data_IF_111712574023
#
_entry.id   IF_111712574023
#
_cell.length_a   1.000
_cell.length_b   1.000
_cell.length_c   1.000
_cell.angle_alpha   90.00
_cell.angle_beta   90.00
_cell.angle_gamma   90.00
#
_symmetry.space_group_name_H-M   'P 1'
#
loop_
_entity.id
_entity.type
_entity.pdbx_description
1 polymer ?
#
# COMPACT_ATOMS: atom_id res chain seq x y z
N UNK A 1 13.49 25.28 -1.61
CA UNK A 1 14.02 24.18 -3.08
C UNK A 1 15.30 23.21 -2.99
N UNK A 2 16.22 23.49 -2.81
CA UNK A 2 17.45 22.70 -2.90
C UNK A 2 17.33 21.71 -1.99
N UNK A 3 16.20 21.59 -0.27
CA UNK A 3 16.39 21.07 0.91
C UNK A 3 16.09 19.16 0.26
N UNK A 4 15.61 19.34 -0.78
CA UNK A 4 15.66 18.18 -0.94
C UNK A 4 17.12 16.94 -1.32
N UNK A 5 17.76 17.44 -1.19
CA UNK A 5 19.55 17.13 -1.83
C UNK A 5 20.00 16.81 -0.89
N UNK A 6 19.80 17.29 0.29
CA UNK A 6 20.74 17.40 1.84
C UNK A 6 19.65 17.28 2.70
N UNK A 7 18.93 16.54 2.56
CA UNK A 7 17.86 16.41 3.90
C UNK A 7 17.86 15.48 4.92
N UNK A 8 18.71 15.06 4.55
CA UNK A 8 19.40 14.15 6.26
C UNK A 8 20.18 14.90 7.15
N UNK A 9 20.63 16.17 6.51
CA UNK A 9 21.45 17.51 7.21
C UNK A 9 20.46 18.75 8.36
N UNK A 10 18.98 18.27 8.06
CA UNK A 10 18.48 19.27 8.89
C UNK A 10 17.09 18.63 9.39
N UNK A 11 17.24 18.83 10.62
CA UNK A 11 16.29 18.54 11.64
C UNK A 11 14.88 19.11 11.97
N UNK A 12 13.88 18.84 11.77
CA UNK A 12 12.47 19.78 11.72
C UNK A 12 12.61 20.57 13.10
N UNK A 13 13.33 20.38 13.99
CA UNK A 13 12.81 20.90 14.95
C UNK A 13 13.91 21.61 15.82
N UNK A 14 14.80 22.00 14.47
CA UNK A 14 16.12 22.63 14.69
C UNK A 14 16.21 24.26 13.71
N UNK A 15 15.95 25.39 14.30
CA UNK A 15 16.37 26.56 13.44
C UNK A 15 17.84 27.00 13.16
N UNK A 16 17.77 26.88 11.45
CA UNK A 16 18.68 27.08 10.87
C UNK A 16 18.66 28.83 10.65
N UNK A 17 19.99 29.62 10.03
CA UNK A 17 19.90 30.78 9.95
C UNK A 17 19.90 30.40 8.42
N UNK A 18 19.26 31.09 7.67
CA UNK A 18 19.09 31.21 6.34
C UNK A 18 20.45 31.01 5.56
N UNK A 19 21.88 31.56 5.51
CA UNK A 19 22.54 31.74 5.28
C UNK A 19 23.37 30.82 5.39
N UNK A 20 23.83 30.12 6.78
CA UNK A 20 24.34 28.86 6.96
C UNK A 20 23.46 27.48 6.02
N UNK A 21 22.07 27.54 6.49
CA UNK A 21 21.48 26.20 5.87
C UNK A 21 21.24 26.46 4.18
N UNK A 22 21.56 27.42 3.63
CA UNK A 22 22.40 27.40 2.10
C UNK A 22 23.62 27.16 1.81
N UNK A 23 24.89 27.58 2.74
CA UNK A 23 25.97 26.64 2.79
C UNK A 23 26.33 25.12 2.76
N UNK A 24 25.48 25.00 3.91
CA UNK A 24 25.50 23.47 4.30
C UNK A 24 24.60 22.33 3.27
N UNK A 25 23.47 23.17 2.51
CA UNK A 25 23.16 22.49 1.29
C UNK A 25 24.15 22.48 0.08
N UNK A 26 25.06 23.49 -0.01
CA UNK A 26 26.04 23.77 -1.15
C UNK A 26 27.29 22.82 -1.06
N UNK A 27 27.54 22.44 -0.01
CA UNK A 27 28.19 22.03 0.85
C UNK A 27 28.42 20.60 0.83
N UNK A 28 27.44 20.01 1.15
CA UNK A 28 26.88 18.55 0.51
C UNK A 28 26.78 18.06 -0.81
N UNK A 29 26.12 19.38 -1.56
CA UNK A 29 26.35 18.65 -2.96
C UNK A 29 27.44 18.99 -3.76
N UNK A 30 28.53 19.02 -2.96
CA UNK A 30 30.30 19.70 -3.03
C UNK A 30 30.20 20.40 -3.95
N UNK A 31 29.46 21.71 -4.20
CA UNK A 31 29.65 22.59 -5.38
C UNK A 31 30.55 22.96 -5.31
N UNK A 32 31.45 23.50 -6.36
CA UNK A 32 33.12 24.37 -6.10
C UNK A 32 32.53 25.41 -5.56
N UNK A 33 33.15 26.25 -4.79
CA UNK A 33 33.33 26.95 -4.22
C UNK A 33 33.82 28.91 -4.55
N UNK A 34 34.09 28.39 -6.34
CA UNK A 34 34.19 29.15 -7.37
C UNK A 34 33.10 29.33 -8.52
N UNK A 35 31.80 28.76 -8.37
CA UNK A 35 30.56 28.63 -9.01
C UNK A 35 29.59 29.57 -7.98
N UNK A 36 29.78 29.45 -7.07
CA UNK A 36 28.85 30.21 -6.20
C UNK A 36 29.06 31.18 -5.20
N UNK A 37 28.61 32.64 -4.28
CA UNK A 37 28.21 33.46 -4.02
C UNK A 37 27.85 33.48 -2.93
N UNK A 38 27.57 33.49 -1.43
CA UNK A 38 26.52 33.68 -0.71
C UNK A 38 26.50 35.06 -0.31
N UNK A 39 25.67 36.04 -1.00
CA UNK A 39 25.40 37.75 -0.26
C UNK A 39 24.70 37.20 1.17
N UNK A 40 24.32 38.52 1.58
CA UNK A 40 23.03 38.65 2.87
C UNK A 40 21.98 37.83 2.53
N UNK A 41 21.34 38.71 1.07
CA UNK A 41 19.99 37.99 1.15
C UNK A 41 19.57 37.08 0.07
N UNK A 42 21.15 37.19 -0.83
CA UNK A 42 20.81 35.95 -1.65
C UNK A 42 22.43 35.38 -2.56
N UNK A 43 22.07 34.32 -3.26
CA UNK A 43 22.71 33.74 -3.48
C UNK A 43 23.12 33.42 -4.91
N UNK A 44 24.16 34.50 -5.21
CA UNK A 44 24.56 34.30 -6.70
C UNK A 44 25.14 33.08 -7.20
N UNK A 45 25.48 32.58 -8.05
CA UNK A 45 25.63 31.51 -9.05
C UNK A 45 26.37 31.68 -10.31
N UNK A 46 27.64 31.05 -11.06
CA UNK A 46 27.92 31.34 -12.26
C UNK A 46 27.20 31.03 -13.23
N UNK A 47 26.93 31.16 -14.13
CA UNK A 47 26.32 31.12 -15.62
C UNK A 47 26.22 29.48 -15.45
N UNK A 48 25.22 28.71 -16.19
CA UNK A 48 25.44 27.04 -16.07
C UNK A 48 25.10 26.11 -15.04
N UNK A 49 25.54 26.70 -13.38
CA UNK A 49 25.57 25.93 -12.39
C UNK A 49 23.93 25.39 -12.09
N UNK A 50 23.32 26.80 -12.11
CA UNK A 50 21.68 26.72 -11.91
C UNK A 50 21.03 25.08 -12.72
N UNK A 51 21.16 25.23 -14.31
CA UNK A 51 21.11 23.99 -14.87
C UNK A 51 21.31 22.96 -14.13
N UNK A 52 22.57 22.60 -13.84
CA UNK A 52 23.06 21.35 -13.26
C UNK A 52 22.56 21.09 -12.09
N UNK A 53 22.22 22.05 -11.37
CA UNK A 53 21.15 21.79 -9.86
C UNK A 53 19.99 21.54 -9.96
N UNK A 54 19.52 21.75 -10.64
CA UNK A 54 18.02 21.69 -11.22
C UNK A 54 18.23 19.89 -11.78
N UNK A 55 19.26 19.61 -12.45
CA UNK A 55 19.07 18.55 -12.76
C UNK A 55 19.06 17.27 -11.76
N UNK A 56 20.04 17.15 -11.09
CA UNK A 56 20.22 16.50 -9.53
C UNK A 56 19.27 16.49 -8.67
N UNK A 57 18.73 17.70 -8.94
CA UNK A 57 17.37 17.98 -8.15
C UNK A 57 15.74 17.15 -8.59
N UNK A 58 15.68 17.22 -9.58
CA UNK A 58 14.86 16.15 -10.50
C UNK A 58 15.12 15.04 -10.70
N UNK A 59 16.62 13.97 -10.81
CA UNK A 59 16.67 12.76 -10.32
C UNK A 59 16.49 12.87 -9.05
N UNK A 60 16.67 13.27 -7.60
CA UNK A 60 16.02 12.99 -6.68
C UNK A 60 14.76 12.70 -6.55
N UNK A 61 14.03 14.00 -7.03
CA UNK A 61 12.64 13.72 -6.56
C UNK A 61 11.74 12.86 -7.61
N UNK A 62 12.29 12.29 -8.96
CA UNK A 62 12.17 11.37 -9.46
C UNK A 62 12.16 10.20 -9.10
N UNK A 63 13.34 9.79 -7.95
CA UNK A 63 13.46 8.52 -6.97
C UNK A 63 12.42 8.79 -6.09
N UNK A 64 11.82 9.67 -5.68
CA UNK A 64 10.93 9.75 -4.55
C UNK A 64 9.63 9.64 -4.81
N UNK A 65 9.43 10.12 -5.89
CA UNK A 65 8.04 9.86 -7.01
C UNK A 65 7.88 8.52 -7.33
N UNK A 66 8.72 7.69 -7.61
CA UNK A 66 8.85 6.39 -8.07
C UNK A 66 8.35 5.62 -7.18
N UNK A 67 9.19 6.15 -6.03
CA UNK A 67 8.94 5.05 -4.62
C UNK A 67 7.47 5.08 -3.63
N UNK A 68 6.79 6.60 -4.19
CA UNK A 68 5.60 7.00 -3.65
C UNK A 68 4.81 6.42 -4.59
N UNK A 69 4.65 6.01 -5.84
CA UNK A 69 3.87 5.22 -7.10
C UNK A 69 3.80 3.79 -6.81
N UNK A 70 4.96 3.44 -6.78
CA UNK A 70 5.17 1.62 -6.10
C UNK A 70 4.32 1.72 -4.89
N UNK A 71 4.77 2.07 -4.12
CA UNK A 71 3.53 1.96 -3.15
C UNK A 71 2.27 1.79 -2.94
N UNK A 72 1.64 2.66 -3.97
CA UNK A 72 0.39 3.16 -4.16
C UNK A 72 -0.28 2.15 -4.74
N UNK A 73 0.64 1.89 -5.79
CA UNK A 73 -0.28 0.45 -6.62
C UNK A 73 -0.02 -0.19 -6.46
N UNK A 74 1.18 -0.96 -5.09
CA UNK A 74 1.20 -2.32 -5.07
C UNK A 74 -0.08 -2.52 -3.55
N UNK A 75 -0.50 -1.10 -3.15
CA UNK A 75 -1.44 -1.02 -2.25
C UNK A 75 -2.45 -1.51 -2.52
N UNK A 76 -2.61 -1.18 -3.88
CA UNK A 76 -4.25 -0.53 -4.87
C UNK A 76 -4.18 -2.62 -5.35
N UNK A 77 -3.18 -3.00 -6.07
CA UNK A 77 -3.17 -4.21 -6.70
C UNK A 77 -3.12 -5.50 -5.61
N UNK A 78 -3.10 -5.25 -4.47
CA UNK A 78 -3.39 -6.70 -3.26
C UNK A 78 -4.26 -6.41 -2.69
N UNK A 79 -4.97 -4.88 -2.87
CA UNK A 79 -6.49 -4.87 -2.27
C UNK A 79 -7.11 -5.91 -3.82
N UNK A 80 -7.02 -5.78 -4.72
CA UNK A 80 -7.41 -6.40 -6.27
C UNK A 80 -7.47 -7.70 -6.06
N UNK A 81 -6.50 -8.05 -5.70
CA UNK A 81 -5.62 -9.76 -5.44
C UNK A 81 -6.34 -10.13 -4.25
N UNK A 82 -6.72 -10.13 -3.16
CA UNK A 82 -7.03 -10.16 -2.17
C UNK A 82 -8.88 -10.82 -2.62
N UNK A 83 -9.82 -9.98 -3.31
CA UNK A 83 -11.00 -10.06 -3.54
C UNK A 83 -10.79 -11.11 -4.55
N UNK A 84 -10.09 -11.46 -5.44
CA UNK A 84 -9.90 -12.41 -6.45
C UNK A 84 -10.17 -13.62 -5.55
N UNK A 85 -8.65 -13.46 -5.18
CA UNK A 85 -8.51 -14.55 -4.53
C UNK A 85 -9.70 -15.19 -3.20
N UNK A 86 -10.29 -14.72 -2.53
CA UNK A 86 -11.86 -15.27 -1.87
C UNK A 86 -12.46 -15.31 -2.94
N UNK A 87 -12.80 -14.93 -3.73
CA UNK A 87 -14.05 -15.60 -5.00
C UNK A 87 -13.42 -16.98 -5.51
N UNK A 88 -12.38 -16.97 -6.04
CA UNK A 88 -11.48 -17.99 -6.56
C UNK A 88 -12.10 -19.47 -5.17
N UNK A 89 -11.37 -19.06 -3.76
CA UNK A 89 -11.75 -20.31 -3.19
C UNK A 89 -13.12 -20.47 -2.71
N UNK A 90 -13.88 -20.06 -2.69
CA UNK A 90 -15.43 -19.41 -3.19
C UNK A 90 -16.03 -20.51 -4.24
N UNK A 91 -15.45 -19.87 -5.46
CA UNK A 91 -16.33 -21.14 -6.84
C UNK A 91 -15.80 -22.42 -6.43
N UNK A 92 -14.10 -22.63 -5.34
CA UNK A 92 -14.24 -23.97 -5.58
C UNK A 92 -14.69 -24.70 -4.23
N UNK A 93 -15.07 -24.00 -3.57
CA UNK A 93 -16.54 -24.73 -2.54
C UNK A 93 -17.54 -24.94 -2.87
N UNK A 94 -18.13 -23.99 -3.84
CA UNK A 94 -19.38 -24.11 -4.54
C UNK A 94 -19.49 -24.77 -5.22
N UNK A 95 -18.81 -25.35 -6.24
CA UNK A 95 -17.99 -26.46 -7.28
C UNK A 95 -18.29 -27.89 -7.04
N UNK A 96 -17.70 -28.24 -5.59
CA UNK A 96 -17.29 -29.19 -4.85
C UNK A 96 -18.49 -29.55 -4.04
N UNK A 97 -19.51 -28.88 -3.63
CA UNK A 97 -20.59 -28.98 -2.43
C UNK A 97 -21.86 -29.24 -3.90
N UNK A 98 -21.99 -28.92 -5.42
CA UNK A 98 -22.80 -28.83 -6.46
C UNK A 98 -22.62 -30.18 -6.74
N UNK A 99 -21.55 -30.93 -6.85
CA UNK A 99 -20.53 -32.07 -7.41
C UNK A 99 -21.40 -33.37 -6.76
N UNK A 100 -21.08 -33.02 -5.15
CA UNK A 100 -21.38 -33.66 -4.16
C UNK A 100 -23.05 -33.96 -4.29
N UNK A 101 -23.83 -32.69 -4.34
CA UNK A 101 -25.56 -32.82 -4.80
C UNK A 101 -25.69 -33.68 -5.65
N UNK A 102 -25.17 -33.43 -7.08
CA UNK A 102 -25.49 -34.02 -8.05
C UNK A 102 -25.30 -35.75 -7.89
N UNK A 103 -24.25 -36.09 -7.26
CA UNK A 103 -24.46 -37.53 -7.51
C UNK A 103 -25.22 -38.10 -6.25
N UNK A 104 -25.77 -37.30 -4.68
CA UNK A 104 -26.63 -38.21 -3.81
C UNK A 104 -27.64 -37.50 -4.23
N UNK A 105 -28.34 -36.68 -5.09
CA UNK A 105 -29.69 -36.36 -5.17
C UNK A 105 -30.64 -37.29 -6.25
N UNK A 106 -29.96 -38.36 -6.42
CA UNK A 106 -30.92 -39.52 -6.47
C UNK A 106 -30.73 -40.71 -5.69
N UNK A 107 -29.31 -40.28 -4.47
CA UNK A 107 -29.61 -41.82 -3.94
C UNK A 107 -30.40 -42.18 -3.39
N UNK A 108 -31.51 -43.31 -2.85
CA UNK A 108 -32.66 -43.64 -2.49
C UNK A 108 -32.08 -43.64 -0.54
N UNK A 109 -31.52 -43.65 -0.23
CA UNK A 109 -30.96 -43.61 1.19
C UNK A 109 -31.29 -41.89 1.52
N UNK A 110 -30.80 -41.05 1.06
CA UNK A 110 -30.32 -39.46 1.33
C UNK A 110 -32.16 -39.15 0.93
N UNK A 111 -32.80 -39.70 -0.19
CA UNK A 111 -34.45 -39.32 -0.41
C UNK A 111 -35.12 -39.67 0.92
N UNK A 112 -34.83 -41.37 1.54
CA UNK A 112 -35.52 -41.65 2.62
C UNK A 112 -35.20 -40.97 3.80
N UNK A 113 -34.10 -40.14 4.31
CA UNK A 113 -33.46 -39.38 4.53
C UNK A 113 -33.78 -37.96 5.33
N UNK A 114 -34.13 -37.68 4.22
CA UNK A 114 -34.79 -36.23 3.69
C UNK A 114 -36.42 -36.05 4.16
N UNK A 115 -37.26 -37.53 4.13
CA UNK A 115 -38.61 -37.50 3.73
C UNK A 115 -39.03 -37.78 5.58
N UNK A 116 -38.03 -37.86 5.52
CA UNK A 116 -38.23 -38.25 7.00
C UNK A 116 -37.49 -37.77 8.22
N UNK A 117 -36.63 -36.51 7.86
CA UNK A 117 -35.92 -35.53 8.42
C UNK A 117 -36.94 -34.51 9.15
N UNK A 118 -38.01 -33.85 8.54
CA UNK A 118 -38.94 -32.96 9.08
C UNK A 118 -40.08 -33.44 10.10
N UNK A 119 -40.41 -35.02 9.85
CA UNK A 119 -41.06 -35.61 10.58
C UNK A 119 -40.91 -36.32 12.26
N UNK A 120 -39.23 -35.67 12.29
CA UNK A 120 -38.83 -36.13 13.12
C UNK A 120 -38.52 -34.79 14.19
N UNK A 121 -39.37 -33.97 13.86
CA UNK A 121 -39.01 -32.37 14.78
C UNK A 121 -38.99 -32.23 15.98
N UNK A 122 -39.51 -33.41 16.54
CA UNK A 122 -39.50 -33.80 18.49
C UNK A 122 -37.87 -33.37 18.76
N UNK A 123 -37.05 -33.66 18.18
CA UNK A 123 -35.58 -33.65 18.73
C UNK A 123 -34.86 -32.24 18.35
N UNK A 124 -35.78 -31.91 17.74
CA UNK A 124 -35.04 -30.27 16.77
C UNK A 124 -35.48 -29.49 17.63
N UNK A 125 -37.07 -29.67 17.92
CA UNK A 125 -37.52 -28.59 19.06
C UNK A 125 -37.33 -28.52 20.12
N UNK A 126 -36.75 -29.79 20.51
CA UNK A 126 -36.27 -29.87 22.09
C UNK A 126 -35.08 -29.69 21.91
N UNK A 127 -34.26 -29.74 21.54
CA UNK A 127 -32.88 -28.45 20.90
C UNK A 127 -32.78 -26.70 21.21
N UNK A 128 -33.94 -26.59 20.48
CA UNK A 128 -34.48 -25.03 19.94
C UNK A 128 -34.94 -24.57 21.83
N UNK A 129 -35.20 -25.26 22.48
CA UNK A 129 -35.94 -25.08 23.77
C UNK A 129 -34.84 -25.35 24.76
N UNK A 130 -33.89 -26.17 24.27
CA UNK A 130 -32.99 -26.17 25.33
C UNK A 130 -31.77 -25.15 25.14
N UNK A 131 -31.79 -23.92 23.90
CA UNK A 131 -31.00 -22.90 23.62
C UNK A 131 -31.44 -21.64 24.36
N UNK A 132 -32.90 -21.74 24.69
CA UNK A 132 -33.87 -20.86 24.44
C UNK A 132 -33.56 -20.38 26.22
N UNK A 133 -33.24 -21.75 26.79
CA UNK A 133 -33.42 -21.39 28.32
C UNK A 133 -32.24 -20.97 28.86
#
# INVERSE_FOLDING_TARGET
>A
RYKVLAAELFDPNEFLEGKEACQMILDKIKLEKTRYSCGLNKVFFKAGTLAILEEIREEKVNEIYVKMQARALGKSQRKKFMKMFGARAAVGILQRNIRAWFRLRNDWWIKMYQALQPKLTGGMAEELLKETK
#
